data_IF_096660474664
#
_entry.id   IF_096660474664
#
_cell.length_a   1.000
_cell.length_b   1.000
_cell.length_c   1.000
_cell.angle_alpha   90.00
_cell.angle_beta   90.00
_cell.angle_gamma   90.00
#
_symmetry.space_group_name_H-M   'P 1'
#
loop_
_entity.id
_entity.type
_entity.pdbx_description
1 polymer ?
#
# COMPACT_ATOMS: atom_id res chain seq x y z
N UNK A 1 -54.58 -10.01 5.29
CA UNK A 1 -53.33 -9.26 5.04
C UNK A 1 -53.48 -9.93 3.85
N UNK A 2 -54.08 -8.47 2.56
CA UNK A 2 -53.66 -8.58 1.63
C UNK A 2 -52.26 -8.49 0.57
N UNK A 3 -51.59 -9.10 0.08
CA UNK A 3 -50.30 -9.37 -0.38
C UNK A 3 -50.32 -8.46 -1.97
N UNK A 4 -50.44 -7.29 -1.81
CA UNK A 4 -50.26 -5.92 -2.72
C UNK A 4 -49.61 -5.00 -2.81
N UNK A 5 -48.15 -5.34 -2.85
CA UNK A 5 -46.38 -4.84 -3.47
C UNK A 5 -47.13 -4.82 -5.18
N UNK A 6 -48.07 -4.91 -5.88
CA UNK A 6 -48.09 -4.20 -6.64
C UNK A 6 -47.80 -2.84 -7.46
N UNK A 7 -46.78 -3.12 -8.69
CA UNK A 7 -46.31 -1.84 -9.04
C UNK A 7 -47.16 -0.68 -9.50
N UNK A 8 -48.97 -1.06 -9.88
CA UNK A 8 -50.06 -0.06 -9.67
C UNK A 8 -51.00 0.09 -8.54
N UNK A 9 -50.12 -0.26 -7.36
CA UNK A 9 -50.80 -0.25 -5.99
C UNK A 9 -50.66 1.59 -5.94
N UNK A 10 -51.98 1.58 -5.00
CA UNK A 10 -52.42 3.20 -5.11
C UNK A 10 -50.95 4.54 -3.89
N UNK A 11 -50.26 3.21 -3.33
CA UNK A 11 -49.02 3.51 -2.52
C UNK A 11 -48.05 4.34 -3.86
N UNK A 12 -48.04 3.84 -4.70
CA UNK A 12 -46.81 4.11 -5.72
C UNK A 12 -47.23 5.68 -6.35
N UNK A 13 -48.39 6.26 -6.23
CA UNK A 13 -49.04 7.41 -7.13
C UNK A 13 -48.09 8.68 -6.58
N UNK A 14 -47.48 9.44 -7.00
CA UNK A 14 -46.52 10.27 -6.79
C UNK A 14 -45.19 9.86 -6.55
N UNK A 15 -45.12 8.78 -6.69
CA UNK A 15 -44.18 8.12 -5.86
C UNK A 15 -42.79 7.41 -6.62
N UNK A 16 -43.44 6.99 -7.91
CA UNK A 16 -42.98 5.98 -9.04
C UNK A 16 -42.03 6.13 -9.52
N UNK A 17 -42.10 7.57 -10.35
CA UNK A 17 -41.12 8.60 -10.76
C UNK A 17 -39.79 8.90 -10.20
N UNK A 18 -39.88 9.52 -8.94
CA UNK A 18 -38.45 10.01 -8.00
C UNK A 18 -38.07 8.59 -7.64
N UNK A 19 -38.72 7.59 -7.63
CA UNK A 19 -38.30 6.43 -7.35
C UNK A 19 -37.14 6.06 -7.97
N UNK A 20 -37.65 5.61 -9.40
CA UNK A 20 -37.26 5.01 -10.30
C UNK A 20 -36.21 6.19 -10.66
N UNK A 21 -35.96 7.13 -11.34
CA UNK A 21 -34.99 8.23 -11.11
C UNK A 21 -33.82 8.42 -9.96
N UNK A 22 -34.27 8.06 -8.63
CA UNK A 22 -33.27 7.54 -7.53
C UNK A 22 -32.62 6.67 -7.85
N UNK A 23 -33.36 5.19 -8.02
CA UNK A 23 -32.51 4.16 -8.34
C UNK A 23 -31.30 4.19 -9.77
N UNK A 24 -32.24 4.66 -10.78
CA UNK A 24 -31.26 4.81 -12.14
C UNK A 24 -30.18 5.80 -11.95
N UNK A 25 -30.12 6.85 -10.94
CA UNK A 25 -29.15 8.30 -11.06
C UNK A 25 -28.04 7.15 -10.13
N UNK A 26 -28.72 6.38 -9.06
CA UNK A 26 -27.78 6.14 -7.90
C UNK A 26 -26.89 4.64 -8.32
N UNK A 27 -27.51 4.09 -9.41
CA UNK A 27 -27.01 3.05 -10.32
C UNK A 27 -26.09 3.53 -11.23
N UNK A 28 -26.13 4.81 -12.32
CA UNK A 28 -25.39 5.25 -12.82
C UNK A 28 -23.86 5.62 -11.96
N UNK A 29 -24.27 6.54 -10.99
CA UNK A 29 -23.01 7.31 -9.99
C UNK A 29 -22.03 5.65 -9.31
N UNK A 30 -22.74 4.70 -8.77
CA UNK A 30 -21.92 3.30 -8.98
C UNK A 30 -21.31 3.35 -9.83
N UNK A 31 -21.59 2.89 -10.87
CA UNK A 31 -20.89 2.55 -12.02
C UNK A 31 -19.29 3.43 -12.83
N UNK A 32 -20.32 4.71 -12.45
CA UNK A 32 -19.16 5.70 -12.76
C UNK A 32 -17.80 5.55 -11.91
N UNK A 33 -18.08 5.16 -9.96
CA UNK A 33 -17.40 5.20 -9.29
C UNK A 33 -16.42 4.13 -9.43
N UNK A 34 -17.05 2.71 -9.73
CA UNK A 34 -16.28 1.81 -10.44
C UNK A 34 -15.18 1.91 -11.21
N UNK A 35 -15.93 2.24 -12.69
CA UNK A 35 -15.43 2.50 -12.97
C UNK A 35 -13.81 3.35 -13.31
N UNK A 36 -13.96 4.62 -12.59
CA UNK A 36 -12.71 5.84 -12.14
C UNK A 36 -11.95 4.97 -11.77
N UNK A 37 -12.23 4.21 -10.45
CA UNK A 37 -11.59 3.53 -9.38
C UNK A 37 -10.83 2.45 -10.00
N UNK A 38 -11.59 1.74 -10.65
CA UNK A 38 -10.40 0.54 -11.07
C UNK A 38 -9.35 1.32 -12.56
N UNK A 39 -10.48 2.28 -13.81
CA UNK A 39 -9.38 2.61 -14.34
C UNK A 39 -7.87 3.34 -13.53
N UNK A 40 -8.24 4.18 -12.23
CA UNK A 40 -7.24 4.46 -12.14
C UNK A 40 -6.14 3.39 -11.11
N UNK A 41 -6.56 2.21 -10.89
CA UNK A 41 -5.56 1.23 -10.27
C UNK A 41 -5.25 0.26 -11.86
N UNK A 42 -5.85 0.21 -12.51
CA UNK A 42 -5.10 -0.57 -14.02
C UNK A 42 -3.95 0.38 -14.66
N UNK A 43 -3.94 2.21 -14.59
CA UNK A 43 -4.05 2.71 -14.85
C UNK A 43 -2.02 2.80 -14.38
N UNK A 44 -2.01 2.56 -12.86
CA UNK A 44 -1.03 2.63 -11.89
C UNK A 44 0.14 1.55 -12.83
N UNK A 45 -0.72 0.32 -12.92
CA UNK A 45 0.30 -0.66 -13.61
C UNK A 45 -0.08 -0.47 -15.36
N UNK A 46 -0.36 0.34 -16.23
CA UNK A 46 -0.49 0.15 -17.75
C UNK A 46 0.95 0.40 -18.01
N UNK A 47 1.19 -0.31 -19.09
CA UNK A 47 3.03 -0.36 -19.71
C UNK A 47 4.08 -0.55 -18.47
N UNK A 48 3.91 -0.60 -17.60
CA UNK A 48 4.87 -1.05 -16.40
C UNK A 48 6.00 -2.26 -17.25
N UNK A 49 6.24 -3.12 -18.31
CA UNK A 49 7.06 -3.81 -18.51
C UNK A 49 7.69 -3.08 -19.44
N UNK A 50 7.13 -1.99 -20.45
CA UNK A 50 8.04 -1.01 -21.14
C UNK A 50 9.02 0.09 -20.02
N UNK A 51 8.96 0.05 -18.82
CA UNK A 51 9.50 1.10 -17.73
C UNK A 51 10.53 0.55 -17.25
N UNK A 52 11.02 -0.72 -17.28
CA UNK A 52 11.75 -1.75 -16.54
C UNK A 52 13.21 -1.20 -16.50
N UNK A 53 13.58 -0.04 -17.38
CA UNK A 53 14.57 0.95 -17.67
C UNK A 53 14.89 1.71 -16.58
N UNK A 54 13.38 2.15 -15.94
CA UNK A 54 13.61 2.91 -14.51
C UNK A 54 13.99 1.95 -13.10
N UNK A 55 14.42 0.59 -13.57
CA UNK A 55 14.98 0.11 -12.03
C UNK A 55 16.48 0.40 -12.77
N UNK A 56 16.87 0.62 -11.85
CA UNK A 56 18.71 0.89 -11.84
C UNK A 56 19.18 -0.31 -10.93
N UNK A 57 20.31 -1.25 -11.75
CA UNK A 57 21.09 -2.22 -11.15
C UNK A 57 22.20 -1.72 -10.97
N UNK A 58 22.87 -1.92 -10.03
CA UNK A 58 24.56 -1.40 -10.11
C UNK A 58 25.30 -2.78 -10.44
N UNK A 59 26.08 -2.56 -11.60
CA UNK A 59 27.07 -3.29 -12.32
C UNK A 59 28.67 -3.06 -12.03
N UNK A 60 29.03 -3.60 -11.15
CA UNK A 60 30.66 -3.41 -10.78
C UNK A 60 31.27 -4.76 -11.62
N UNK A 61 32.74 -4.53 -12.31
CA UNK A 61 33.31 -5.43 -12.55
C UNK A 61 34.97 -5.59 -11.79
N UNK A 62 34.83 -6.75 -10.97
CA UNK A 62 35.85 -6.59 -10.38
C UNK A 62 36.99 -7.40 -10.75
N UNK A 63 36.78 -8.16 -11.87
CA UNK A 63 37.63 -9.20 -12.40
C UNK A 63 38.51 -8.22 -13.63
N UNK A 64 38.33 -7.77 -14.49
CA UNK A 64 39.15 -6.68 -15.52
C UNK A 64 39.54 -7.49 -16.65
N UNK A 65 39.00 -8.95 -16.83
CA UNK A 65 39.07 -9.76 -17.93
C UNK A 65 37.66 -9.91 -18.65
N UNK A 66 38.04 -11.07 -19.49
CA UNK A 66 36.77 -11.19 -20.70
C UNK A 66 35.63 -11.53 -19.74
N UNK A 67 35.37 -12.46 -18.68
CA UNK A 67 34.04 -12.35 -17.96
C UNK A 67 33.61 -10.57 -17.77
N UNK A 68 34.03 -10.38 -17.39
CA UNK A 68 33.95 -8.62 -17.20
C UNK A 68 33.06 -7.71 -18.58
N UNK A 69 34.29 -7.61 -19.38
CA UNK A 69 33.72 -7.63 -20.83
C UNK A 69 32.81 -8.57 -21.36
N UNK A 70 32.57 -9.66 -21.30
CA UNK A 70 31.10 -10.47 -21.90
C UNK A 70 29.75 -9.71 -20.80
N UNK A 71 30.16 -9.87 -20.13
CA UNK A 71 29.38 -9.52 -18.94
C UNK A 71 28.65 -7.54 -19.43
N UNK A 72 29.68 -6.90 -19.90
CA UNK A 72 28.85 -5.42 -20.85
C UNK A 72 28.56 -5.38 -21.90
N UNK A 73 29.19 -6.28 -22.99
CA UNK A 73 28.57 -6.95 -24.36
C UNK A 73 27.63 -7.40 -24.29
N UNK A 74 26.93 -8.01 -23.37
CA UNK A 74 25.84 -8.69 -23.45
C UNK A 74 24.87 -8.27 -22.88
N UNK A 75 24.85 -6.98 -21.81
CA UNK A 75 24.21 -5.84 -21.68
C UNK A 75 23.83 -4.87 -23.00
N UNK A 76 24.76 -4.46 -23.63
CA UNK A 76 24.45 -3.92 -24.89
C UNK A 76 23.53 -4.33 -25.71
N UNK A 77 23.28 -5.82 -25.45
CA UNK A 77 21.86 -6.57 -26.49
C UNK A 77 20.85 -6.65 -25.80
N UNK A 78 20.71 -5.98 -24.73
CA UNK A 78 19.18 -5.73 -24.03
C UNK A 78 19.07 -4.39 -23.33
N UNK A 79 19.83 -3.62 -23.54
CA UNK A 79 19.61 -2.21 -23.98
C UNK A 79 18.30 -1.74 -24.27
N UNK A 80 17.22 -1.33 -23.30
CA UNK A 80 15.90 -1.04 -24.29
C UNK A 80 14.88 -0.52 -22.75
N UNK A 81 13.74 -0.33 -23.44
CA UNK A 81 12.72 -0.22 -22.30
C UNK A 81 11.98 -1.03 -21.53
N UNK A 82 12.19 -2.05 -21.95
CA UNK A 82 11.93 -3.95 -21.76
C UNK A 82 13.00 -4.52 -20.24
N UNK A 83 13.71 -3.58 -20.21
CA UNK A 83 14.89 -4.27 -19.04
C UNK A 83 15.43 -3.38 -18.05
N UNK A 84 16.11 -3.93 -17.25
CA UNK A 84 16.37 -2.65 -15.86
C UNK A 84 17.65 -2.36 -16.36
N UNK A 85 18.02 -1.33 -16.41
CA UNK A 85 19.25 -0.25 -16.52
C UNK A 85 20.48 -0.62 -15.47
N UNK A 86 21.49 -1.34 -16.42
CA UNK A 86 22.63 -1.28 -15.42
C UNK A 86 23.46 -0.72 -15.86
N UNK A 87 23.59 0.17 -14.44
CA UNK A 87 24.78 1.32 -14.16
C UNK A 87 26.21 0.75 -13.83
N UNK A 88 27.43 0.67 -14.66
CA UNK A 88 28.87 0.04 -14.08
C UNK A 88 29.27 1.20 -13.60
N UNK A 89 29.92 0.77 -12.46
CA UNK A 89 30.71 1.64 -11.76
C UNK A 89 31.82 1.01 -11.39
N UNK A 90 33.00 1.65 -10.87
CA UNK A 90 34.28 1.62 -10.50
C UNK A 90 34.55 0.98 -9.73
N UNK A 91 35.20 -0.06 -9.66
CA UNK A 91 35.86 -0.82 -8.06
C UNK A 91 36.89 0.79 -6.73
N UNK A 92 37.04 1.82 -7.42
CA UNK A 92 36.86 3.08 -6.48
C UNK A 92 35.61 3.35 -5.96
N UNK A 93 34.73 3.52 -6.38
CA UNK A 93 33.11 3.75 -5.79
C UNK A 93 32.75 2.59 -5.02
N UNK A 94 32.67 1.41 -5.16
CA UNK A 94 32.65 0.12 -4.67
C UNK A 94 33.62 -1.07 -4.56
N UNK A 95 34.27 -0.71 -3.49
CA UNK A 95 35.71 -1.16 -3.50
C UNK A 95 35.67 -2.85 -2.97
N UNK A 96 34.19 -3.64 -2.32
CA UNK A 96 33.86 -4.93 -1.90
C UNK A 96 32.83 -5.11 -2.26
N UNK A 97 32.28 -6.25 -2.25
CA UNK A 97 30.98 -6.63 -2.43
C UNK A 97 29.96 -6.70 -1.36
N UNK A 98 30.54 -5.83 -0.13
CA UNK A 98 29.85 -5.70 1.08
C UNK A 98 29.30 -4.23 0.26
N UNK A 99 30.01 -3.34 -0.11
CA UNK A 99 29.86 -2.04 0.00
C UNK A 99 28.05 -1.97 -1.22
N UNK A 100 28.56 -2.75 -2.33
CA UNK A 100 27.66 -3.52 -3.35
C UNK A 100 26.51 -3.72 -2.35
N UNK A 101 26.41 -4.59 -1.44
CA UNK A 101 25.00 -5.35 -1.13
C UNK A 101 24.52 -3.66 0.25
N UNK A 102 25.63 -3.29 0.55
CA UNK A 102 24.82 -1.66 1.47
C UNK A 102 24.53 -0.59 0.40
N UNK A 103 25.09 -0.62 -0.92
CA UNK A 103 24.08 0.27 -1.84
C UNK A 103 22.59 -0.25 -2.27
N UNK A 104 22.39 -1.44 -2.30
CA UNK A 104 20.95 -2.65 -3.08
C UNK A 104 20.38 -2.14 -1.50
N UNK A 105 20.83 -2.77 -0.18
CA UNK A 105 20.09 -2.52 0.88
C UNK A 105 19.76 -0.76 0.87
N UNK A 106 20.41 0.01 1.00
CA UNK A 106 19.89 1.19 1.23
C UNK A 106 18.66 1.31 0.20
N UNK A 107 18.40 0.91 -1.03
CA UNK A 107 17.81 0.97 -1.99
C UNK A 107 18.06 2.30 -2.90
N UNK A 108 19.45 2.59 -3.35
CA UNK A 108 19.14 3.59 -4.43
C UNK A 108 19.18 2.53 -5.70
N UNK A 109 19.62 1.44 -5.45
CA UNK A 109 19.63 0.05 -6.57
C UNK A 109 18.52 -0.75 -6.24
N UNK A 110 18.01 -1.37 -7.71
CA UNK A 110 16.85 -2.23 -7.39
C UNK A 110 17.53 -3.71 -7.01
N UNK A 111 18.71 -4.15 -7.45
CA UNK A 111 19.71 -4.85 -7.70
C UNK A 111 21.04 -4.73 -7.47
N UNK A 112 22.35 -5.79 -7.70
CA UNK A 112 22.86 -5.47 -8.29
C UNK A 112 23.46 -7.23 -9.23
N UNK A 113 24.72 -6.78 -9.55
CA UNK A 113 25.35 -7.55 -11.08
C UNK A 113 26.54 -7.63 -10.41
N UNK A 114 27.83 -8.34 -10.21
CA UNK A 114 28.92 -8.42 -10.31
C UNK A 114 29.74 -9.59 -10.88
N UNK A 115 30.65 -8.77 -11.56
CA UNK A 115 31.82 -9.81 -11.50
C UNK A 115 33.21 -10.17 -10.67
N UNK A 116 33.10 -11.06 -10.37
CA UNK A 116 34.23 -12.08 -9.19
C UNK A 116 35.54 -11.44 -9.65
N UNK A 117 36.17 -11.13 -8.78
CA UNK A 117 37.99 -11.31 -8.84
C UNK A 117 38.43 -12.07 -9.32
N UNK A 118 39.03 -11.84 -10.14
CA UNK A 118 40.04 -13.19 -11.10
C UNK A 118 39.13 -14.53 -11.53
N UNK A 119 37.59 -13.63 -11.84
CA UNK A 119 36.79 -15.10 -12.58
C UNK A 119 37.80 -15.85 -13.93
N UNK A 120 38.13 -15.10 -14.53
CA UNK A 120 38.07 -15.22 -15.99
C UNK A 120 39.99 -15.89 -16.13
N UNK A 121 40.60 -16.02 -14.63
CA UNK A 121 41.75 -16.26 -14.48
C UNK A 121 41.63 -17.73 -14.19
N UNK A 122 40.56 -17.78 -13.42
CA UNK A 122 40.15 -19.18 -12.61
C UNK A 122 39.62 -19.99 -13.54
N UNK A 123 38.63 -19.03 -14.58
CA UNK A 123 38.24 -20.35 -15.67
C UNK A 123 39.38 -20.40 -16.81
N UNK A 124 40.23 -19.53 -17.68
CA UNK A 124 41.79 -19.75 -17.88
C UNK A 124 42.78 -21.11 -17.42
N UNK A 125 42.47 -21.44 -15.91
CA UNK A 125 43.20 -22.18 -15.56
C UNK A 125 42.36 -23.74 -15.46
N UNK A 126 41.09 -23.44 -15.61
CA UNK A 126 40.16 -24.36 -15.25
C UNK A 126 40.51 -25.47 -16.18
N UNK A 127 40.16 -24.77 -17.85
CA UNK A 127 40.81 -24.73 -19.31
C UNK A 127 41.56 -26.25 -19.07
N UNK A 128 42.92 -25.49 -18.38
CA UNK A 128 43.91 -26.50 -18.64
C UNK A 128 44.17 -27.94 -17.72
N UNK A 129 42.85 -28.31 -17.21
CA UNK A 129 43.32 -29.28 -16.75
C UNK A 129 43.55 -29.40 -15.17
N UNK A 130 43.63 -30.85 -14.72
CA UNK A 130 44.26 -30.28 -12.98
C UNK A 130 43.41 -30.57 -12.17
N UNK A 131 44.09 -29.78 -11.05
CA UNK A 131 43.55 -29.80 -9.58
C UNK A 131 42.67 -28.03 -9.79
N UNK A 132 43.13 -27.68 -10.54
CA UNK A 132 42.23 -25.93 -10.85
C UNK A 132 40.83 -26.70 -11.35
N UNK A 133 40.85 -27.34 -12.68
CA UNK A 133 39.75 -28.18 -13.25
C UNK A 133 38.73 -28.54 -12.26
N UNK A 134 38.84 -29.85 -11.83
CA UNK A 134 38.22 -30.22 -10.42
C UNK A 134 38.06 -29.32 -9.09
N UNK A 135 38.45 -28.17 -8.78
CA UNK A 135 38.04 -27.51 -7.87
C UNK A 135 36.77 -25.91 -8.47
N UNK A 136 37.07 -26.09 -9.89
CA UNK A 136 36.18 -24.71 -10.47
C UNK A 136 35.04 -24.86 -10.04
N UNK A 137 33.88 -23.83 -9.69
CA UNK A 137 32.84 -23.58 -9.60
C UNK A 137 32.72 -22.39 -10.71
N UNK A 138 31.74 -22.71 -11.60
CA UNK A 138 31.63 -21.52 -12.40
C UNK A 138 30.50 -20.47 -12.19
N UNK A 139 29.63 -20.64 -10.61
CA UNK A 139 28.74 -20.00 -9.86
C UNK A 139 29.45 -18.94 -9.52
N UNK A 140 30.70 -19.25 -9.13
CA UNK A 140 31.95 -18.06 -8.39
C UNK A 140 32.99 -16.85 -9.64
N UNK A 141 31.71 -16.71 -10.96
CA UNK A 141 32.22 -16.01 -11.93
C UNK A 141 31.54 -14.75 -11.80
N UNK A 142 30.44 -15.13 -11.70
CA UNK A 142 29.11 -13.65 -10.97
C UNK A 142 28.66 -14.00 -9.98
N UNK A 143 28.19 -12.90 -9.43
CA UNK A 143 27.16 -12.84 -8.00
C UNK A 143 26.31 -11.53 -8.35
N UNK A 144 24.90 -12.09 -8.24
CA UNK A 144 23.66 -11.21 -8.46
C UNK A 144 23.16 -10.59 -6.72
N UNK A 145 23.29 -9.86 -6.65
CA UNK A 145 22.24 -9.34 -5.04
C UNK A 145 21.16 -8.70 -5.46
N UNK A 146 20.06 -9.49 -5.06
CA UNK A 146 18.57 -8.64 -4.47
C UNK A 146 17.98 -8.45 -3.39
N UNK A 147 16.76 -8.08 -3.24
CA UNK A 147 16.45 -8.10 -1.94
C UNK A 147 14.99 -8.20 -1.60
N UNK A 148 14.42 -9.34 -1.55
CA UNK A 148 13.42 -10.44 -2.12
C UNK A 148 12.03 -9.51 -1.20
N UNK A 149 12.47 -9.04 -0.22
CA UNK A 149 11.44 -8.35 0.75
C UNK A 149 11.32 -7.25 -0.03
N UNK A 150 11.54 -6.16 -1.19
CA UNK A 150 10.93 -4.95 -1.39
C UNK A 150 10.08 -5.22 -2.93
N UNK A 151 9.09 -5.35 -2.80
CA UNK A 151 8.21 -5.90 -3.93
C UNK A 151 8.27 -7.09 -4.56
N UNK A 152 7.86 -8.49 -3.91
CA UNK A 152 8.59 -9.35 -4.09
C UNK A 152 7.87 -10.01 -5.54
N UNK A 153 7.05 -9.46 -6.02
CA UNK A 153 6.66 -9.77 -7.78
C UNK A 153 7.47 -9.06 -8.99
N UNK A 154 8.16 -7.78 -8.08
CA UNK A 154 8.83 -6.94 -9.13
C UNK A 154 10.57 -7.59 -8.80
N UNK A 155 10.71 -7.91 -7.81
CA UNK A 155 12.22 -8.61 -7.64
C UNK A 155 12.13 -10.18 -8.31
N UNK A 156 11.08 -10.83 -8.29
CA UNK A 156 10.97 -12.03 -9.38
C UNK A 156 10.95 -12.07 -10.49
N UNK A 157 10.27 -11.38 -11.24
CA UNK A 157 9.95 -11.08 -12.46
C UNK A 157 11.11 -10.10 -13.38
N UNK A 158 11.19 -8.98 -12.52
CA UNK A 158 11.58 -7.82 -13.12
C UNK A 158 12.91 -7.58 -12.76
N UNK A 159 13.66 -8.50 -11.74
CA UNK A 159 15.13 -8.33 -11.23
C UNK A 159 15.95 -9.53 -11.64
N UNK A 160 15.22 -10.80 -10.89
CA UNK A 160 15.74 -11.89 -10.65
C UNK A 160 15.68 -12.10 -12.06
N UNK A 161 14.83 -12.47 -12.87
CA UNK A 161 14.50 -13.36 -14.29
C UNK A 161 15.03 -12.61 -15.39
N UNK A 162 15.21 -11.02 -15.16
CA UNK A 162 16.09 -10.80 -16.15
C UNK A 162 17.31 -10.62 -15.88
N UNK A 163 17.80 -10.86 -14.49
CA UNK A 163 19.48 -11.01 -14.22
C UNK A 163 19.71 -12.44 -14.93
N UNK A 164 19.27 -13.60 -14.37
CA UNK A 164 19.58 -14.79 -15.00
C UNK A 164 19.64 -14.68 -16.39
N UNK A 165 18.74 -13.89 -17.21
CA UNK A 165 18.02 -13.93 -18.74
C UNK A 165 19.74 -13.15 -19.26
N UNK A 166 20.28 -11.86 -18.42
CA UNK A 166 21.26 -11.45 -18.92
C UNK A 166 22.61 -12.91 -18.56
N UNK A 167 22.89 -13.25 -17.88
CA UNK A 167 23.96 -14.18 -17.32
C UNK A 167 23.36 -15.46 -17.91
N UNK A 168 22.93 -15.89 -18.57
CA UNK A 168 22.76 -16.72 -19.74
C UNK A 168 23.53 -16.08 -21.20
N UNK A 169 23.41 -14.55 -21.65
CA UNK A 169 23.70 -14.53 -22.41
C UNK A 169 25.49 -13.78 -22.33
N UNK A 170 25.75 -13.84 -21.00
CA UNK A 170 26.75 -13.92 -20.66
C UNK A 170 27.80 -14.86 -21.19
N UNK A 171 27.61 -16.02 -21.13
CA UNK A 171 28.20 -17.45 -21.51
C UNK A 171 28.33 -17.56 -23.02
N UNK A 172 27.02 -16.66 -23.50
CA UNK A 172 26.82 -16.95 -25.02
C UNK A 172 27.97 -15.65 -25.96
N UNK A 173 28.15 -14.80 -25.15
CA UNK A 173 29.16 -13.65 -25.35
C UNK A 173 30.68 -14.58 -25.17
N UNK A 174 30.60 -14.50 -23.80
CA UNK A 174 32.33 -15.20 -23.92
C UNK A 174 32.36 -16.56 -24.91
N UNK A 175 31.56 -17.28 -25.26
CA UNK A 175 32.03 -18.37 -26.27
C UNK A 175 31.91 -17.56 -27.95
N UNK A 176 31.70 -16.35 -27.83
CA UNK A 176 31.90 -15.22 -29.20
C UNK A 176 32.89 -14.97 -28.98
N UNK A 177 33.93 -14.27 -27.87
CA UNK A 177 34.85 -13.42 -27.91
C UNK A 177 35.79 -14.52 -27.41
N UNK A 178 36.30 -15.67 -27.35
CA UNK A 178 36.92 -16.21 -27.02
C UNK A 178 37.15 -17.85 -26.65
N UNK A 179 35.61 -18.35 -27.30
CA UNK A 179 35.34 -19.86 -27.70
C UNK A 179 36.43 -20.09 -28.07
N UNK A 180 37.11 -19.61 -29.34
CA UNK A 180 38.31 -20.19 -30.37
C UNK A 180 39.41 -20.88 -28.86
N UNK A 181 39.58 -19.37 -28.35
CA UNK A 181 41.36 -19.47 -27.36
C UNK A 181 40.43 -20.17 -26.65
N UNK A 182 39.90 -20.02 -25.74
CA UNK A 182 39.12 -21.43 -24.99
C UNK A 182 39.54 -22.90 -24.93
N UNK A 183 39.26 -23.42 -26.32
CA UNK A 183 39.13 -24.73 -27.10
C UNK A 183 40.66 -24.54 -27.54
N UNK A 184 41.43 -24.44 -27.71
CA UNK A 184 42.86 -24.11 -27.80
C UNK A 184 43.98 -24.50 -26.61
N UNK A 185 43.39 -23.82 -25.69
CA UNK A 185 43.77 -23.76 -24.28
C UNK A 185 43.09 -25.30 -23.21
N UNK A 186 41.75 -26.24 -24.38
CA UNK A 186 40.99 -27.04 -23.42
C UNK A 186 41.78 -28.51 -23.01
N UNK A 187 42.19 -29.14 -22.52
CA UNK A 187 42.55 -30.15 -22.08
C UNK A 187 41.20 -31.14 -22.06
N UNK A 188 40.91 -31.51 -22.96
CA UNK A 188 40.09 -32.33 -23.76
C UNK A 188 40.23 -33.92 -23.10
N UNK A 189 41.50 -34.90 -22.18
CA UNK A 189 41.28 -35.98 -22.40
C UNK A 189 41.32 -35.31 -20.33
N UNK A 190 41.09 -34.18 -19.38
CA UNK A 190 39.98 -34.04 -18.29
C UNK A 190 38.82 -33.85 -18.55
N UNK A 191 37.59 -34.69 -17.78
CA UNK A 191 36.37 -34.52 -17.64
C UNK A 191 36.21 -32.85 -17.45
N UNK A 192 36.47 -32.98 -16.08
CA UNK A 192 36.06 -31.16 -15.29
C UNK A 192 36.77 -30.43 -16.34
N UNK A 193 37.26 -30.04 -17.41
CA UNK A 193 37.80 -29.02 -17.81
C UNK A 193 36.73 -29.01 -19.28
N UNK A 194 36.29 -29.73 -19.54
CA UNK A 194 35.42 -30.02 -21.07
C UNK A 194 33.91 -29.35 -19.89
N UNK A 195 33.79 -29.93 -19.25
CA UNK A 195 32.49 -29.78 -17.84
C UNK A 195 32.75 -27.97 -17.95
N UNK A 196 34.08 -27.71 -17.39
CA UNK A 196 34.23 -26.06 -17.01
C UNK A 196 33.92 -24.72 -18.81
N UNK A 197 34.27 -25.61 -19.42
CA UNK A 197 34.16 -25.36 -21.01
C UNK A 197 32.79 -25.57 -21.56
N UNK A 198 31.94 -26.30 -21.26
CA UNK A 198 30.47 -25.91 -21.74
C UNK A 198 30.05 -25.64 -20.61
N UNK A 199 29.80 -24.88 -19.78
CA UNK A 199 29.25 -24.41 -18.22
C UNK A 199 30.16 -22.84 -17.85
N UNK A 200 30.66 -22.52 -18.93
CA UNK A 200 31.92 -21.61 -18.45
C UNK A 200 31.60 -20.20 -17.15
N UNK A 201 30.31 -19.89 -17.05
CA UNK A 201 29.75 -18.70 -16.34
C UNK A 201 28.57 -19.32 -16.07
N UNK A 202 28.46 -19.06 -14.38
CA UNK A 202 26.90 -19.16 -13.78
C UNK A 202 27.25 -17.94 -12.64
N UNK A 203 26.03 -17.84 -12.18
CA UNK A 203 26.09 -16.25 -10.98
C UNK A 203 25.57 -17.14 -9.92
N UNK A 204 26.55 -16.90 -8.71
CA UNK A 204 25.39 -17.01 -7.20
C UNK A 204 24.52 -15.61 -6.89
N UNK A 205 23.72 -16.34 -5.97
CA UNK A 205 22.89 -15.06 -5.83
C UNK A 205 23.10 -15.08 -3.99
N UNK A 206 22.72 -13.34 -3.78
CA UNK A 206 22.64 -13.04 -2.50
C UNK A 206 21.36 -12.12 -1.97
N UNK A 207 20.75 -13.17 -1.78
CA UNK A 207 19.54 -12.44 -1.20
C UNK A 207 19.65 -11.40 -0.06
N UNK A 208 19.48 -10.53 0.13
CA UNK A 208 19.72 -9.68 1.38
C UNK A 208 18.27 -10.00 1.97
N UNK A 209 17.45 -10.17 2.17
CA UNK A 209 16.25 -10.53 2.70
C UNK A 209 15.54 -12.06 2.01
N UNK A 210 15.91 -13.00 2.44
CA UNK A 210 15.20 -14.28 1.29
C UNK A 210 13.41 -14.13 1.89
N UNK A 211 12.82 -14.26 0.93
CA UNK A 211 11.27 -14.04 1.47
C UNK A 211 10.15 -15.16 0.65
N UNK A 212 9.40 -16.20 0.88
CA UNK A 212 8.91 -17.05 1.04
C UNK A 212 7.38 -15.99 -0.02
N UNK A 213 6.91 -16.84 -0.68
CA UNK A 213 6.02 -15.89 -1.63
C UNK A 213 4.48 -16.38 -1.28
N UNK A 214 3.83 -17.38 0.19
CA UNK A 214 2.90 -17.68 0.63
C UNK A 214 1.90 -16.64 1.05
N UNK A 215 2.04 -16.04 2.37
CA UNK A 215 1.26 -14.90 2.83
C UNK A 215 1.57 -13.77 2.55
N UNK A 216 2.61 -13.34 1.73
CA UNK A 216 2.98 -12.47 1.53
C UNK A 216 2.62 -11.52 0.29
N UNK A 217 1.96 -12.47 -0.52
CA UNK A 217 1.18 -11.51 -1.41
C UNK A 217 -0.18 -11.15 -1.20
N UNK A 218 -0.92 -10.91 0.13
CA UNK A 218 -1.31 -10.22 0.78
C UNK A 218 -0.92 -8.85 1.13
N UNK A 219 -0.09 -9.14 1.51
CA UNK A 219 0.88 -8.22 2.24
C UNK A 219 0.73 -6.72 1.78
N UNK A 220 1.13 -6.33 0.16
CA UNK A 220 1.01 -5.33 -0.49
C UNK A 220 -0.64 -4.81 -0.80
N UNK A 221 -1.26 -5.63 -0.53
CA UNK A 221 -2.65 -5.24 -1.27
C UNK A 221 -3.86 -5.65 -0.22
N UNK A 222 -3.84 -6.67 0.60
CA UNK A 222 -5.07 -7.00 1.30
C UNK A 222 -4.98 -5.93 3.16
N UNK A 223 -3.74 -6.83 3.23
CA UNK A 223 -2.74 -5.78 4.37
C UNK A 223 -2.77 -4.49 4.39
N UNK A 224 -3.38 -4.02 3.40
CA UNK A 224 -3.32 -2.25 3.28
C UNK A 224 -4.40 -2.09 3.33
N UNK A 225 -5.59 -3.09 2.63
CA UNK A 225 -6.56 -2.18 2.35
C UNK A 225 -7.69 -2.94 3.81
N UNK A 226 -7.78 -3.41 4.21
CA UNK A 226 -8.35 -4.51 5.50
C UNK A 226 -8.79 -3.30 6.46
N UNK A 227 -7.36 -2.90 7.15
CA UNK A 227 -6.93 -1.87 8.23
C UNK A 227 -8.17 -1.05 8.03
N UNK A 228 -7.98 -0.02 6.62
CA UNK A 228 -8.87 0.95 6.14
C UNK A 228 -10.12 0.49 6.65
N UNK A 229 -10.87 -0.73 5.94
CA UNK A 229 -11.95 -1.08 6.07
C UNK A 229 -12.41 -1.72 7.61
N UNK A 230 -11.34 -2.02 8.33
CA UNK A 230 -11.45 -2.19 9.75
C UNK A 230 -12.22 -0.83 11.02
N UNK A 231 -11.43 0.08 10.00
CA UNK A 231 -11.40 1.33 11.24
C UNK A 231 -12.84 1.86 10.75
N UNK A 232 -13.05 1.87 9.17
CA UNK A 232 -14.66 2.53 9.08
C UNK A 232 -15.74 2.05 9.28
N UNK A 233 -15.66 0.45 9.99
CA UNK A 233 -16.67 -0.15 10.51
C UNK A 233 -16.96 0.14 11.79
N UNK A 234 -16.07 0.25 12.84
CA UNK A 234 -15.57 0.09 14.13
C UNK A 234 -16.17 1.85 13.95
N UNK A 235 -15.65 2.77 13.38
CA UNK A 235 -16.43 4.28 13.56
C UNK A 235 -18.05 4.18 12.98
N UNK A 236 -18.10 3.11 12.20
CA UNK A 236 -19.57 3.32 11.72
C UNK A 236 -20.71 2.50 12.84
N UNK A 237 -20.07 1.86 13.55
CA UNK A 237 -20.63 1.05 14.84
C UNK A 237 -20.18 2.48 16.01
N UNK A 238 -19.36 3.26 16.15
CA UNK A 238 -19.36 3.95 16.72
C UNK A 238 -19.90 5.36 16.76
N UNK A 239 -20.10 5.41 15.48
CA UNK A 239 -20.95 7.33 15.18
C UNK A 239 -22.80 6.66 15.94
N UNK A 240 -22.89 5.46 15.48
CA UNK A 240 -24.51 4.72 15.91
C UNK A 240 -24.66 4.53 17.76
N UNK A 241 -23.86 4.38 18.01
CA UNK A 241 -23.27 4.28 19.32
C UNK A 241 -24.31 5.91 20.05
N UNK A 242 -22.73 6.33 19.50
CA UNK A 242 -23.28 8.15 20.16
C UNK A 242 -23.91 8.53 19.38
N UNK A 243 -24.94 8.15 18.58
CA UNK A 243 -26.35 8.67 18.36
C UNK A 243 -27.41 7.80 18.65
N UNK A 244 -27.13 6.74 19.36
CA UNK A 244 -28.52 6.13 20.22
C UNK A 244 -29.07 6.69 21.61
N UNK A 245 -27.39 7.06 22.33
CA UNK A 245 -27.30 7.81 23.31
C UNK A 245 -27.45 9.02 23.53
N UNK A 246 -27.80 9.69 22.34
CA UNK A 246 -28.14 11.25 22.52
C UNK A 246 -27.19 12.06 23.15
N UNK A 247 -25.69 11.63 22.50
CA UNK A 247 -24.40 12.50 23.28
C UNK A 247 -23.99 13.76 22.69
N UNK A 248 -24.19 13.71 21.28
CA UNK A 248 -23.92 15.23 20.67
C UNK A 248 -25.21 15.79 21.40
N UNK A 249 -25.00 17.37 20.72
CA UNK A 249 -26.15 18.63 21.00
C UNK A 249 -26.10 18.72 22.45
N UNK A 250 -25.62 17.65 23.74
CA UNK A 250 -25.92 17.81 25.39
C UNK A 250 -24.67 17.97 26.06
N UNK A 251 -23.83 17.70 25.27
CA UNK A 251 -22.01 18.02 26.03
C UNK A 251 -20.82 18.58 24.86
N UNK A 252 -19.98 19.37 25.98
CA UNK A 252 -19.30 20.57 25.33
C UNK A 252 -18.21 19.70 24.30
N UNK A 253 -18.22 20.45 23.05
CA UNK A 253 -17.48 19.84 22.13
C UNK A 253 -16.14 19.23 22.49
N UNK A 254 -15.32 20.17 23.32
CA UNK A 254 -14.10 19.66 24.09
C UNK A 254 -13.93 17.98 24.24
N UNK A 255 -15.02 17.66 25.26
CA UNK A 255 -14.91 16.64 25.81
C UNK A 255 -15.90 15.17 24.62
N UNK A 256 -16.55 15.87 24.01
CA UNK A 256 -16.72 14.42 22.58
C UNK A 256 -15.77 14.69 22.30
N UNK A 257 -14.89 15.85 21.64
CA UNK A 257 -13.54 15.74 20.62
C UNK A 257 -12.54 14.49 21.64
N UNK A 258 -12.03 14.82 22.72
CA UNK A 258 -11.23 14.02 23.91
C UNK A 258 -11.40 12.49 24.01
N UNK A 259 -12.97 12.49 23.84
CA UNK A 259 -14.01 10.97 24.76
C UNK A 259 -13.27 10.11 22.85
N UNK A 260 -13.80 10.96 21.73
CA UNK A 260 -13.55 9.99 20.53
C UNK A 260 -12.22 10.06 20.47
N UNK A 261 -10.67 11.44 20.63
CA UNK A 261 -9.39 11.08 20.52
C UNK A 261 -9.08 9.60 21.19
N UNK A 262 -9.69 9.16 22.39
CA UNK A 262 -8.65 8.30 23.56
C UNK A 262 -9.49 7.08 22.82
N UNK A 263 -10.53 7.20 22.57
CA UNK A 263 -11.30 5.70 21.96
C UNK A 263 -10.61 5.66 20.56
N UNK A 264 -10.12 6.70 19.67
CA UNK A 264 -9.19 6.22 18.36
C UNK A 264 -8.32 5.90 18.65
N UNK A 265 -7.13 6.39 19.54
CA UNK A 265 -5.60 5.73 20.08
C UNK A 265 -6.15 4.65 20.34
N UNK A 266 -6.80 4.16 21.64
CA UNK A 266 -6.90 3.31 22.39
C UNK A 266 -7.61 1.66 21.17
N UNK A 267 -8.57 2.24 20.54
CA UNK A 267 -9.32 0.67 19.47
C UNK A 267 -7.90 1.17 18.53
N UNK A 268 -7.23 1.75 17.38
CA UNK A 268 -6.11 1.65 16.78
C UNK A 268 -5.37 0.29 17.18
N UNK A 269 -4.54 0.91 18.54
CA UNK A 269 -3.23 0.23 18.90
C UNK A 269 -3.48 -1.42 19.56
N UNK A 270 -4.72 -1.25 19.51
CA UNK A 270 -5.21 -2.75 19.97
C UNK A 270 -5.56 -3.68 18.99
N UNK A 271 -6.34 -2.83 17.83
CA UNK A 271 -6.64 -3.06 16.04
C UNK A 271 -5.26 -3.34 15.76
N UNK A 272 -4.11 -2.40 15.26
CA UNK A 272 -2.71 -2.73 14.91
C UNK A 272 -1.93 -4.00 15.92
N UNK A 273 -2.14 -4.48 16.86
CA UNK A 273 -1.87 -5.38 17.49
C UNK A 273 -2.07 -6.43 17.18
N UNK A 274 -3.35 -6.88 17.16
CA UNK A 274 -4.48 -8.19 16.69
C UNK A 274 -4.40 -8.17 14.86
N UNK A 275 -3.75 -7.25 14.43
CA UNK A 275 -3.07 -7.05 12.69
C UNK A 275 -1.70 -7.52 12.17
N UNK A 276 -0.90 -7.43 13.41
CA UNK A 276 0.56 -7.73 13.36
C UNK A 276 0.91 -9.03 14.04
N UNK A 277 -0.40 -9.10 15.18
CA UNK A 277 -0.42 -10.64 15.76
C UNK A 277 -0.41 -11.97 14.67
N UNK A 278 -1.16 -11.58 13.93
CA UNK A 278 -2.08 -12.69 12.84
C UNK A 278 -0.72 -12.52 11.49
N UNK A 279 -0.10 -11.33 11.26
CA UNK A 279 0.95 -11.74 10.51
C UNK A 279 2.25 -12.48 11.03
N UNK A 280 2.52 -11.78 12.19
CA UNK A 280 3.06 -12.62 13.26
C UNK A 280 3.24 -14.20 13.28
N UNK A 281 1.86 -14.43 13.40
CA UNK A 281 1.54 -15.78 13.61
C UNK A 281 1.60 -16.73 12.48
N UNK A 282 1.65 -16.12 11.38
CA UNK A 282 1.46 -16.55 10.29
C UNK A 282 2.35 -16.68 9.17
N UNK A 283 3.67 -16.04 9.64
CA UNK A 283 5.26 -15.53 9.35
C UNK A 283 5.86 -16.82 8.90
N UNK A 284 5.48 -17.87 8.32
CA UNK A 284 6.06 -19.24 8.37
C UNK A 284 7.75 -19.47 8.58
N UNK A 285 8.11 -19.27 7.33
CA UNK A 285 9.94 -19.34 7.66
C UNK A 285 10.61 -17.84 7.48
N UNK A 286 9.71 -16.65 7.77
CA UNK A 286 10.29 -15.60 7.95
C UNK A 286 11.05 -15.20 9.11
N UNK A 287 12.34 -14.81 8.61
CA UNK A 287 13.50 -14.70 9.88
C UNK A 287 13.43 -13.41 9.90
N UNK A 288 12.68 -13.30 11.04
CA UNK A 288 12.03 -11.96 11.94
C UNK A 288 12.15 -11.89 13.67
N UNK A 289 12.60 -11.27 13.98
CA UNK A 289 12.94 -10.79 15.35
C UNK A 289 11.31 -10.28 16.55
N UNK A 290 11.65 -10.17 17.65
CA UNK A 290 10.79 -9.76 18.71
C UNK A 290 10.90 -8.22 18.44
N UNK A 291 11.67 -7.18 18.18
CA UNK A 291 12.28 -5.47 17.90
C UNK A 291 11.37 -5.19 16.49
N UNK A 292 11.46 -6.19 15.50
CA UNK A 292 10.87 -6.04 14.47
C UNK A 292 9.18 -6.22 13.93
N UNK A 293 8.66 -7.07 15.35
CA UNK A 293 7.06 -6.94 15.76
C UNK A 293 6.76 -5.93 15.97
N UNK A 294 7.28 -5.48 17.29
CA UNK A 294 6.98 -3.80 17.96
C UNK A 294 7.29 -2.83 16.90
N UNK A 295 7.89 -3.27 16.13
CA UNK A 295 8.42 -1.57 15.36
C UNK A 295 6.88 -1.97 14.09
N UNK A 296 6.84 -2.99 13.78
CA UNK A 296 6.08 -3.54 12.52
C UNK A 296 4.40 -2.75 13.65
N UNK A 297 4.26 -3.47 14.76
CA UNK A 297 3.18 -2.87 15.33
C UNK A 297 2.80 -1.42 15.49
N UNK A 298 4.09 -0.76 15.35
CA UNK A 298 3.68 1.16 15.68
C UNK A 298 3.40 1.55 14.33
N UNK A 299 4.44 0.74 12.98
CA UNK A 299 3.92 1.40 11.73
C UNK A 299 2.50 1.03 11.54
N UNK A 300 1.83 -0.14 11.86
CA UNK A 300 0.58 -0.12 11.67
C UNK A 300 -0.65 0.78 12.51
N UNK A 301 -0.04 0.79 13.34
CA UNK A 301 -0.53 1.20 14.61
C UNK A 301 -0.98 2.99 13.94
N UNK A 302 0.45 3.71 13.57
CA UNK A 302 0.03 5.20 13.12
C UNK A 302 -0.51 5.04 11.86
N UNK A 303 -0.50 4.07 10.90
CA UNK A 303 -1.39 4.22 9.35
C UNK A 303 -2.92 3.58 9.94
N UNK A 304 -3.20 3.24 10.62
CA UNK A 304 -4.77 2.51 11.04
C UNK A 304 -5.07 4.13 12.22
N UNK A 305 -4.41 4.67 12.76
CA UNK A 305 -5.07 5.97 13.10
C UNK A 305 -5.06 6.56 12.13
N UNK A 306 -4.31 7.40 11.41
CA UNK A 306 -3.81 8.33 10.09
C UNK A 306 -5.82 8.14 9.35
N UNK A 307 -6.14 6.61 9.20
CA UNK A 307 -7.15 6.26 8.23
C UNK A 307 -8.34 6.42 9.16
N UNK A 308 -8.17 6.28 10.99
CA UNK A 308 -9.73 6.44 11.50
C UNK A 308 -9.59 8.17 11.64
N UNK A 309 -9.19 8.77 11.74
CA UNK A 309 -8.75 10.23 11.75
C UNK A 309 -9.72 10.50 10.30
N UNK A 310 -9.09 10.25 9.22
CA UNK A 310 -9.50 10.75 7.69
C UNK A 310 -11.22 10.07 7.59
N UNK A 311 -11.31 8.81 7.96
CA UNK A 311 -12.69 8.44 8.33
C UNK A 311 -13.28 9.27 8.80
N UNK A 312 -12.89 9.48 9.88
CA UNK A 312 -14.09 10.32 11.16
C UNK A 312 -14.51 11.61 11.01
N UNK A 313 -13.27 12.06 10.13
CA UNK A 313 -13.54 13.32 9.39
C UNK A 313 -14.58 13.59 7.93
N UNK A 314 -14.36 12.34 7.28
CA UNK A 314 -15.14 12.37 5.88
C UNK A 314 -16.65 11.92 6.74
N UNK A 315 -16.83 11.03 7.25
CA UNK A 315 -17.96 10.65 8.33
C UNK A 315 -18.90 11.91 9.45
N UNK A 316 -17.82 12.84 9.35
CA UNK A 316 -18.35 14.07 9.82
C UNK A 316 -19.20 14.72 8.84
N UNK A 317 -18.39 15.30 7.66
CA UNK A 317 -18.71 15.86 6.61
C UNK A 317 -19.91 15.53 5.38
N UNK A 318 -19.34 14.36 5.55
CA UNK A 318 -19.85 13.62 4.27
C UNK A 318 -21.87 13.18 5.23
N UNK A 319 -22.53 12.75 4.38
CA UNK A 319 -24.28 12.79 4.51
C UNK A 319 -24.00 10.76 4.71
N UNK A 320 -24.48 10.13 5.56
CA UNK A 320 -24.25 8.62 5.31
C UNK A 320 -24.67 8.16 3.93
N UNK A 321 -25.45 8.44 3.42
CA UNK A 321 -25.98 7.77 2.06
C UNK A 321 -25.03 8.18 1.01
N UNK A 322 -23.93 8.84 1.04
CA UNK A 322 -22.94 9.39 0.20
C UNK A 322 -21.42 8.53 0.69
N UNK A 323 -20.60 8.30 1.63
CA UNK A 323 -19.89 8.12 2.29
C UNK A 323 -19.29 7.18 1.60
N UNK A 324 -20.01 6.13 0.84
CA UNK A 324 -19.48 5.32 -0.13
C UNK A 324 -18.52 5.56 -1.19
N UNK A 325 -18.67 7.13 -1.49
CA UNK A 325 -18.29 7.59 -2.76
C UNK A 325 -16.92 8.20 -2.38
N UNK A 326 -16.85 7.37 -1.21
CA UNK A 326 -15.61 8.41 -0.48
C UNK A 326 -14.49 7.50 -0.06
N UNK A 327 -14.61 6.97 0.99
CA UNK A 327 -14.30 5.46 1.71
C UNK A 327 -14.10 4.69 0.49
N UNK A 328 -14.52 4.21 -0.65
CA UNK A 328 -14.13 3.34 -1.74
C UNK A 328 -13.00 4.06 -2.53
N UNK A 329 -13.18 5.27 -3.12
CA UNK A 329 -11.73 5.75 -3.47
C UNK A 329 -10.55 5.66 -3.23
N UNK A 330 -10.95 6.41 -1.41
CA UNK A 330 -9.78 6.63 -1.06
C UNK A 330 -9.36 5.17 0.00
N UNK A 331 -10.14 4.03 -0.07
CA UNK A 331 -9.13 2.68 -0.17
C UNK A 331 -8.36 2.42 -1.10
N UNK A 332 -9.43 2.32 -2.56
CA UNK A 332 -8.04 2.19 -3.58
C UNK A 332 -6.83 2.63 -3.73
N UNK A 333 -7.29 4.17 -4.00
CA UNK A 333 -6.16 5.05 -4.14
C UNK A 333 -4.84 4.12 -2.80
N UNK A 334 -5.34 4.52 -1.92
CA UNK A 334 -4.34 3.88 -1.08
C UNK A 334 -3.61 2.50 -1.54
N UNK A 335 -4.37 1.34 -1.49
CA UNK A 335 -4.00 0.19 -2.20
C UNK A 335 -2.94 0.36 -3.33
N UNK A 336 -3.75 1.21 -4.76
CA UNK A 336 -2.73 1.20 -5.51
C UNK A 336 -2.06 1.77 -5.37
N UNK A 337 -1.11 2.59 -4.13
CA UNK A 337 -0.05 3.14 -4.13
C UNK A 337 0.82 1.98 -3.51
N UNK A 338 0.78 1.12 -3.44
CA UNK A 338 1.29 -0.11 -2.96
C UNK A 338 1.67 -1.39 -3.52
N UNK A 339 0.76 -1.88 -4.27
CA UNK A 339 0.80 -2.52 -5.64
C UNK A 339 2.07 -2.93 -6.23
N UNK A 340 2.71 -1.92 -6.50
CA UNK A 340 3.96 -2.01 -7.34
C UNK A 340 4.39 -0.71 -7.20
N UNK A 341 5.88 -0.67 -7.72
CA UNK A 341 6.77 1.03 -7.56
C UNK A 341 6.79 1.85 -8.56
N UNK A 342 6.67 3.18 -8.09
CA UNK A 342 6.33 4.12 -8.74
C UNK A 342 7.21 4.58 -9.72
N UNK A 343 8.35 3.88 -9.89
CA UNK A 343 9.05 4.16 -11.12
C UNK A 343 8.91 3.11 -12.47
N UNK A 344 7.92 2.35 -12.00
CA UNK A 344 7.43 1.56 -13.01
C UNK A 344 6.31 1.93 -13.37
N UNK A 345 5.63 2.79 -12.51
CA UNK A 345 4.24 3.47 -13.12
C UNK A 345 4.60 4.60 -13.94
N UNK A 346 3.54 5.58 -14.80
CA UNK A 346 3.27 6.61 -15.33
C UNK A 346 3.58 7.74 -14.24
N UNK A 347 4.29 8.83 -14.66
CA UNK A 347 4.67 9.64 -13.94
C UNK A 347 3.49 10.39 -13.23
N UNK A 348 2.28 10.77 -13.40
CA UNK A 348 1.05 11.13 -12.92
C UNK A 348 0.63 10.39 -11.83
N UNK A 349 1.04 9.21 -11.28
CA UNK A 349 1.07 8.46 -10.57
C UNK A 349 1.40 8.92 -9.45
N UNK A 350 3.00 9.10 -9.45
CA UNK A 350 4.02 9.34 -8.43
C UNK A 350 3.20 10.49 -7.53
N UNK A 351 2.59 11.40 -7.63
CA UNK A 351 1.87 11.97 -6.45
C UNK A 351 1.39 11.28 -5.52
N UNK A 352 1.13 9.94 -5.48
CA UNK A 352 0.96 8.96 -4.25
C UNK A 352 1.77 8.51 -3.45
N UNK A 353 3.46 9.21 -3.89
CA UNK A 353 4.08 8.78 -2.82
C UNK A 353 3.71 10.02 -1.04
N UNK A 354 2.64 10.85 -1.38
CA UNK A 354 2.38 11.34 -0.44
C UNK A 354 1.02 10.65 0.54
N UNK A 355 0.51 9.85 -0.26
CA UNK A 355 -0.28 8.99 0.72
C UNK A 355 0.25 7.71 1.94
N UNK A 356 -0.73 8.15 2.90
CA UNK A 356 0.18 7.30 4.22
C UNK A 356 0.02 5.83 3.67
N UNK A 357 -0.69 4.87 2.90
CA UNK A 357 -0.73 3.49 2.54
C UNK A 357 1.31 2.99 2.36
N UNK A 358 1.40 4.13 1.23
CA UNK A 358 3.29 3.91 0.27
C UNK A 358 3.99 4.35 1.08
N UNK A 359 3.79 5.24 2.35
CA UNK A 359 4.94 5.43 3.36
C UNK A 359 4.55 4.56 4.53
N UNK A 360 3.57 3.91 5.30
CA UNK A 360 3.34 2.98 5.70
C UNK A 360 4.27 1.17 5.07
N UNK A 361 3.92 1.11 4.06
CA UNK A 361 4.19 0.02 2.77
C UNK A 361 5.93 0.20 3.11
N UNK A 362 6.49 1.25 2.74
CA UNK A 362 7.78 1.45 2.98
C UNK A 362 8.39 1.45 4.12
N UNK A 363 8.05 1.92 5.20
CA UNK A 363 8.52 1.54 6.53
C UNK A 363 8.22 -0.08 7.16
N UNK A 364 7.32 -0.69 6.52
CA UNK A 364 7.05 -2.12 6.60
C UNK A 364 8.17 -2.61 6.41
N UNK A 365 8.78 -2.77 4.99
CA UNK A 365 9.68 -3.05 3.98
C UNK A 365 11.25 -2.90 5.03
N UNK A 366 10.87 -1.83 5.66
CA UNK A 366 12.25 -1.66 6.25
C UNK A 366 12.56 -2.49 7.40
N UNK A 367 11.60 -2.43 8.37
CA UNK A 367 11.49 -2.85 9.31
C UNK A 367 11.70 -4.22 9.03
N UNK A 368 11.43 -5.42 8.33
CA UNK A 368 11.22 -6.53 8.00
C UNK A 368 12.61 -7.23 7.34
N UNK A 369 13.34 -5.89 5.80
CA UNK A 369 14.35 -6.46 5.46
C UNK A 369 15.59 -5.93 6.26
N UNK A 370 15.72 -5.07 7.55
CA UNK A 370 16.72 -4.09 8.05
C UNK A 370 17.39 -3.46 6.61
N UNK A 371 16.37 -2.85 5.91
CA UNK A 371 16.95 -2.48 4.51
C UNK A 371 16.20 -1.07 4.19
N UNK A 372 16.96 0.10 3.44
CA UNK A 372 16.27 1.39 2.87
C UNK A 372 16.55 2.02 3.94
N UNK A 373 16.97 3.79 2.86
CA UNK A 373 16.42 4.54 3.76
C UNK A 373 15.41 5.53 3.34
N UNK A 374 14.49 5.28 4.38
CA UNK A 374 12.74 5.93 3.91
C UNK A 374 12.37 6.08 4.94
N UNK A 375 13.43 6.39 6.16
CA UNK A 375 12.81 6.62 7.72
C UNK A 375 12.47 8.55 7.42
N UNK A 376 13.58 8.98 6.81
CA UNK A 376 13.60 10.50 6.55
C UNK A 376 12.32 10.80 5.83
N UNK A 377 11.72 9.91 4.92
CA UNK A 377 10.66 10.81 3.84
C UNK A 377 9.55 10.29 4.79
N UNK A 378 9.35 8.97 4.90
CA UNK A 378 8.08 8.12 5.33
C UNK A 378 7.03 8.77 6.50
N UNK A 379 8.49 9.08 7.80
CA UNK A 379 7.84 9.54 9.41
C UNK A 379 7.19 10.66 8.84
N UNK A 380 7.60 11.72 8.63
CA UNK A 380 7.13 13.15 8.42
C UNK A 380 6.06 13.27 7.76
N UNK A 381 6.25 12.49 6.89
CA UNK A 381 4.43 12.46 5.92
C UNK A 381 3.16 11.85 6.47
N UNK A 382 3.71 10.33 7.23
CA UNK A 382 2.75 10.05 7.90
C UNK A 382 2.55 11.20 9.39
N UNK A 383 3.21 11.18 9.90
CA UNK A 383 3.34 12.82 11.23
C UNK A 383 2.26 13.71 10.79
N UNK A 384 2.51 14.35 9.33
CA UNK A 384 2.01 15.21 8.50
C UNK A 384 0.48 15.05 8.37
N UNK A 385 0.03 13.62 8.10
CA UNK A 385 -1.16 13.18 8.25
C UNK A 385 -1.68 12.76 9.02
N UNK A 386 -0.83 12.53 10.18
CA UNK A 386 -1.56 12.74 11.63
C UNK A 386 -2.21 14.29 12.28
N UNK A 387 -0.85 15.47 12.09
CA UNK A 387 -1.33 16.74 12.85
C UNK A 387 -2.85 16.56 12.09
N UNK A 388 -2.74 16.54 10.79
CA UNK A 388 -3.82 17.33 9.94
C UNK A 388 -5.15 16.38 9.97
N UNK A 389 -5.22 15.00 10.31
CA UNK A 389 -6.55 14.39 10.62
C UNK A 389 -6.72 14.92 12.10
N UNK A 390 -5.94 14.79 12.59
CA UNK A 390 -6.07 15.74 14.22
C UNK A 390 -7.12 16.59 14.34
N UNK A 391 -6.35 17.53 13.66
CA UNK A 391 -7.03 18.81 13.09
C UNK A 391 -8.43 18.95 12.18
N UNK A 392 -8.63 18.11 11.48
CA UNK A 392 -10.25 17.78 11.08
C UNK A 392 -11.02 17.06 11.75
N UNK A 393 -10.47 16.07 12.45
CA UNK A 393 -11.61 15.55 13.68
C UNK A 393 -12.09 15.89 14.93
N UNK A 394 -11.47 16.99 15.26
CA UNK A 394 -11.67 17.91 15.97
C UNK A 394 -12.38 19.06 15.69
N UNK A 395 -12.04 19.49 14.23
CA UNK A 395 -13.31 20.47 13.64
C UNK A 395 -14.53 19.43 12.99
N UNK A 396 -14.44 18.23 12.89
CA UNK A 396 -15.30 17.42 12.50
C UNK A 396 -16.41 17.27 13.69
N UNK A 397 -15.96 17.17 14.92
CA UNK A 397 -16.21 16.86 15.96
C UNK A 397 -17.03 17.29 16.76
N UNK A 398 -16.69 18.86 16.18
CA UNK A 398 -17.22 20.75 17.24
C UNK A 398 -18.23 20.55 16.26
N UNK A 399 -18.29 20.42 14.92
CA UNK A 399 -19.36 20.20 13.87
C UNK A 399 -20.12 19.71 13.73
N UNK A 400 -20.14 18.29 13.97
CA UNK A 400 -21.39 17.00 14.58
C UNK A 400 -22.34 18.42 16.21
N UNK A 401 -21.16 18.37 17.08
CA UNK A 401 -21.60 18.84 18.28
C UNK A 401 -22.65 19.84 17.95
N UNK A 402 -22.50 21.00 17.34
CA UNK A 402 -23.13 22.28 17.03
C UNK A 402 -24.67 21.92 16.11
N UNK A 403 -24.37 21.17 14.75
CA UNK A 403 -26.00 20.86 14.22
C UNK A 403 -26.25 19.49 15.20
N UNK A 404 -26.19 18.96 15.89
CA UNK A 404 -26.52 18.06 16.92
C UNK A 404 -27.36 19.22 18.01
N UNK A 405 -26.81 19.99 18.42
CA UNK A 405 -27.22 21.04 19.04
C UNK A 405 -28.38 21.98 18.39
N UNK A 406 -28.27 22.64 17.59
CA UNK A 406 -29.17 23.77 16.71
C UNK A 406 -30.45 22.51 16.26
N UNK A 407 -30.50 21.00 15.99
CA UNK A 407 -31.33 20.77 16.04
C UNK A 407 -32.48 20.30 17.37
N UNK A 408 -31.85 20.04 18.26
CA UNK A 408 -32.22 19.93 19.32
C UNK A 408 -33.25 20.99 20.12
N UNK A 409 -32.22 22.32 20.08
CA UNK A 409 -33.20 23.72 20.34
C UNK A 409 -34.14 24.08 19.01
N UNK A 410 -33.62 23.76 18.14
CA UNK A 410 -35.50 23.83 16.72
C UNK A 410 -36.80 22.64 17.59
N UNK A 411 -36.53 21.46 17.71
CA UNK A 411 -37.21 20.61 17.95
C UNK A 411 -37.97 21.09 19.39
N UNK A 412 -37.16 21.73 20.56
CA UNK A 412 -37.48 22.61 21.64
C UNK A 412 -38.11 23.81 21.59
N UNK A 413 -38.02 24.76 20.75
CA UNK A 413 -39.02 25.72 19.95
C UNK A 413 -40.41 25.37 19.71
N UNK A 414 -40.41 24.41 18.51
CA UNK A 414 -41.44 23.89 18.28
C UNK A 414 -42.78 23.00 18.92
N UNK A 415 -42.13 22.45 20.09
CA UNK A 415 -42.69 21.86 21.12
C UNK A 415 -43.01 22.77 22.15
N UNK A 416 -42.54 23.80 22.52
CA UNK A 416 -42.95 24.95 23.30
C UNK A 416 -44.18 25.69 22.30
N UNK A 417 -43.70 26.04 21.05
CA UNK A 417 -45.23 26.78 20.46
C UNK A 417 -46.14 25.96 20.44
N UNK A 418 -46.09 24.97 20.36
CA UNK A 418 -47.75 23.77 20.38
C UNK A 418 -47.66 23.47 22.05
N UNK A 419 -47.23 23.74 22.75
CA UNK A 419 -47.62 24.13 24.31
C UNK A 419 -48.16 25.17 24.47
N UNK A 420 -47.86 26.07 23.87
CA UNK A 420 -48.28 27.91 24.35
C UNK A 420 -49.60 27.92 23.25
N UNK A 421 -50.05 27.53 21.82
CA UNK A 421 -51.19 27.29 21.24
C UNK A 421 -52.19 26.53 22.13
N UNK A 422 -51.70 25.50 22.64
CA UNK A 422 -52.80 24.64 22.86
C UNK A 422 -53.14 25.22 24.46
N UNK A 423 -52.17 25.86 25.15
CA UNK A 423 -52.49 26.75 26.44
C UNK A 423 -53.74 28.17 26.39
N UNK A 424 -53.95 28.60 25.13
CA UNK A 424 -54.14 29.54 24.25
C UNK A 424 -55.64 29.37 24.07
N UNK A 425 -55.41 27.89 23.52
CA UNK A 425 -56.89 27.18 23.24
C UNK A 425 -57.73 26.90 24.25
N UNK A 426 -57.25 26.67 25.21
CA UNK A 426 -58.07 25.95 26.33
C UNK A 426 -58.59 27.52 27.71
N UNK A 427 -57.26 28.26 27.36
CA UNK A 427 -57.97 29.36 27.88
C UNK A 427 -58.88 30.30 27.15
N UNK A 428 -58.81 30.10 25.91
CA UNK A 428 -60.04 30.85 25.16
C UNK A 428 -61.86 30.29 25.61
N UNK A 429 -61.11 28.79 25.38
CA UNK A 429 -62.71 27.91 25.75
C UNK A 429 -63.25 27.99 27.16
N UNK A 430 -62.13 28.46 28.05
CA UNK A 430 -62.63 29.18 29.31
C UNK A 430 -63.34 30.45 29.74
N UNK A 431 -62.84 31.07 28.92
CA UNK A 431 -63.39 32.54 28.68
C UNK A 431 -64.96 32.45 27.54
N UNK A 432 -65.28 31.53 27.11
CA UNK A 432 -66.57 31.39 26.36
C UNK A 432 -67.41 31.10 27.42
N UNK A 433 -66.64 29.90 28.06
CA UNK A 433 -67.74 28.93 28.95
C UNK A 433 -68.29 30.10 30.04
N UNK A 434 -67.21 30.62 30.16
CA UNK A 434 -67.74 31.47 31.44
C UNK A 434 -68.68 32.88 30.99
N UNK A 435 -68.49 32.88 30.02
CA UNK A 435 -69.83 34.00 29.00
C UNK A 435 -70.79 33.76 28.83
N UNK A 436 -71.15 32.35 28.30
CA UNK A 436 -72.24 31.19 28.00
C UNK A 436 -72.76 31.29 29.53
N UNK A 437 -71.70 31.39 30.34
CA UNK A 437 -73.22 30.82 32.09
C UNK A 437 -73.08 32.39 32.68
N UNK A 438 -72.50 33.55 31.92
CA UNK A 438 -73.00 34.73 32.49
C UNK A 438 -74.51 35.19 31.40
N UNK A 439 -74.54 34.92 30.38
CA UNK A 439 -75.74 35.22 29.54
C UNK A 439 -77.05 34.51 29.75
N UNK A 440 -76.48 32.95 30.51
CA UNK A 440 -77.47 32.24 30.95
C UNK A 440 -78.47 32.35 32.45
N UNK A 441 -77.50 33.56 33.38
CA UNK A 441 -78.16 33.62 34.51
C UNK A 441 -78.73 35.12 33.96
N UNK A 442 -79.32 35.73 32.93
CA UNK A 442 -80.02 37.15 32.08
C UNK A 442 -81.29 36.83 32.10
N UNK A 443 -81.53 35.58 31.50
CA UNK A 443 -82.78 35.24 31.33
C UNK A 443 -83.41 34.24 32.69
#
# INVERSE_FOLDING_TARGET
MALRLLWRDPFWNGKRKPFGIGILMSGIMVILLFFTTMSYMYGVLFKSGYRAHNLNILAVDYDGGIIGEALSMAYEQFQGDGFPELQFHTTAKYPSIIEVQKAVCRGDYWGAIVAQPGASNRLSQALGGGSAASTYNSSDSLTYINNGARYPAVQLGDISGNLETLIGAVSSVYHALNGSQALLSLNASNENAVLAFLNPIKASNINIKPTEQGTRVLYNTVSVVLPIIQQFFFLMAFNGINNQFGIYGRLNSTRIGLMRLVTSIVYTLIASLATTGYIWAFRESWDVNGSQFALLWMSYWIYMHINFLILDTATAFIPVSFITFFVLPWAIINVAATIYPFELSPGFYRWAYALPSHEFYSLAIRVESGCGDVLYRALPILFSWEVVGLALAISGSSYRNRHAEAELIAVGKVQQGVSKTNNNILHNDEQELIIMKRLSRVQ
#
